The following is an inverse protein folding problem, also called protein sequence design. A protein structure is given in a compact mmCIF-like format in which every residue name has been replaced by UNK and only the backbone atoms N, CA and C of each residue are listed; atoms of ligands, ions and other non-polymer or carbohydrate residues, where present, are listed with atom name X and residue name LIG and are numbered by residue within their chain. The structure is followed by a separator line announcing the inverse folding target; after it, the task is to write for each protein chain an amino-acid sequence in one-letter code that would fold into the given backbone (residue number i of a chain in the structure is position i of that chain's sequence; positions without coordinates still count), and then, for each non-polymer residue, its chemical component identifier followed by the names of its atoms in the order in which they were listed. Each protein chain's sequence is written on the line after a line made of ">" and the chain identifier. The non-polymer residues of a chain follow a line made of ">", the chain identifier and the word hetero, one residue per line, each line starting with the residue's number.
data_IF_031047556174
#
_entry.id   IF_031047556174
#
_cell.length_a   1.000
_cell.length_b   1.000
_cell.length_c   1.000
_cell.angle_alpha   90.00
_cell.angle_beta   90.00
_cell.angle_gamma   90.00
#
_symmetry.space_group_name_H-M   'P 1'
#
loop_
_entity.id
_entity.type
_entity.pdbx_description
1 polymer ?
#
# COMPACT_ATOMS: atom_id res chain seq x y z
N UNK A 1 9.32 0.08 8.63
CA UNK A 1 10.04 0.33 7.86
C UNK A 1 9.79 -1.40 7.19
N UNK A 2 8.48 -2.09 5.89
CA UNK A 2 9.22 -3.00 5.34
C UNK A 2 9.46 -3.12 3.82
N UNK A 3 10.30 -3.52 3.48
CA UNK A 3 11.19 -3.88 2.28
C UNK A 3 10.77 -5.23 1.57
N UNK A 4 10.23 -5.51 0.64
CA UNK A 4 10.34 -6.58 0.04
C UNK A 4 11.12 -6.58 -1.39
N UNK A 5 12.13 -7.97 -1.45
CA UNK A 5 13.10 -7.73 -3.20
C UNK A 5 12.22 -8.86 -4.03
N UNK A 6 11.63 -8.80 -4.69
CA UNK A 6 11.58 -9.28 -6.32
C UNK A 6 11.55 -8.01 -7.67
N UNK A 7 11.59 -8.38 -8.85
CA UNK A 7 11.90 -7.53 -10.01
C UNK A 7 11.53 -6.05 -9.49
N UNK A 8 10.51 -5.68 -9.07
CA UNK A 8 10.71 -4.62 -8.13
C UNK A 8 10.54 -4.55 -6.64
N UNK A 9 11.16 -3.09 -6.58
CA UNK A 9 11.29 -2.89 -4.86
C UNK A 9 10.25 -2.18 -4.11
N UNK A 10 9.41 -2.45 -3.74
CA UNK A 10 8.15 -1.21 -3.10
C UNK A 10 8.90 -1.03 -1.75
N UNK A 11 8.22 -0.07 -1.07
CA UNK A 11 8.33 0.86 0.19
C UNK A 11 7.11 1.25 0.31
N UNK A 12 6.53 0.84 1.57
CA UNK A 12 5.47 1.84 2.21
C UNK A 12 6.29 2.58 3.20
N UNK A 13 6.42 4.23 2.90
CA UNK A 13 6.38 5.68 3.87
C UNK A 13 5.79 5.83 4.78
N UNK A 14 5.86 6.03 6.04
CA UNK A 14 4.83 6.16 7.15
C UNK A 14 5.61 7.86 7.01
N UNK A 15 5.56 9.13 6.80
CA UNK A 15 6.05 10.17 7.81
C UNK A 15 4.46 10.67 8.04
N UNK A 16 4.41 11.23 9.26
CA UNK A 16 3.74 11.90 9.93
C UNK A 16 2.44 11.79 10.30
N UNK A 17 1.85 11.63 8.58
CA UNK A 17 -0.06 11.11 8.61
C UNK A 17 -0.31 10.45 7.12
N UNK A 18 0.13 10.82 6.59
CA UNK A 18 0.07 9.53 5.33
C UNK A 18 0.74 8.28 5.27
N UNK A 19 0.63 7.64 4.42
CA UNK A 19 1.24 6.30 4.46
C UNK A 19 1.38 6.23 2.52
N UNK A 20 2.33 6.57 1.99
CA UNK A 20 2.75 6.64 0.92
C UNK A 20 3.22 5.63 -0.22
N UNK A 21 2.99 5.38 -0.81
CA UNK A 21 3.73 4.03 -1.86
C UNK A 21 4.73 4.46 -2.52
N UNK A 22 5.55 4.00 -2.21
CA UNK A 22 6.67 3.91 -3.37
C UNK A 22 7.82 2.48 -4.21
N UNK A 23 7.76 3.13 -5.03
CA UNK A 23 8.81 1.65 -5.58
C UNK A 23 10.39 2.23 -6.10
N UNK A 24 11.26 1.32 -6.08
CA UNK A 24 12.50 2.31 -6.02
C UNK A 24 12.66 1.60 -7.94
N UNK A 25 13.20 2.30 -8.71
CA UNK A 25 13.80 2.34 -10.31
C UNK A 25 15.25 2.03 -10.41
N UNK A 26 15.33 0.78 -10.05
CA UNK A 26 16.80 0.08 -9.91
C UNK A 26 17.54 1.15 -11.80
N UNK A 27 17.13 1.39 -12.70
CA UNK A 27 18.18 1.72 -14.25
C UNK A 27 18.08 3.47 -13.78
N UNK A 28 17.66 4.37 -12.77
CA UNK A 28 17.64 5.53 -12.56
C UNK A 28 18.74 5.30 -11.22
N UNK A 29 18.50 4.50 -10.43
CA UNK A 29 18.68 4.57 -9.33
C UNK A 29 18.22 6.12 -8.08
N UNK A 30 16.59 5.66 -8.29
CA UNK A 30 16.08 6.78 -8.04
C UNK A 30 14.88 6.13 -7.41
N UNK A 31 14.07 6.79 -6.47
CA UNK A 31 12.77 6.70 -5.93
C UNK A 31 11.27 6.84 -6.56
N UNK A 32 10.02 6.38 -7.07
CA UNK A 32 9.01 7.22 -7.59
C UNK A 32 7.77 6.68 -6.48
N UNK A 33 7.25 8.22 -6.27
CA UNK A 33 6.01 7.70 -5.48
C UNK A 33 4.70 7.57 -6.39
N UNK A 34 3.68 6.58 -5.82
CA UNK A 34 3.03 5.86 -6.23
C UNK A 34 1.36 6.13 -5.43
N UNK A 35 1.63 7.80 -5.26
CA UNK A 35 0.77 8.11 -4.18
C UNK A 35 0.23 7.29 -2.92
N UNK A 36 -1.06 7.68 -2.30
CA UNK A 36 -1.30 7.48 -0.92
C UNK A 36 -1.86 5.95 -0.77
N UNK A 37 -1.64 5.19 0.12
CA UNK A 37 -1.94 3.82 0.12
C UNK A 37 -3.62 3.71 1.22
N UNK A 38 -4.26 3.05 0.59
CA UNK A 38 -6.03 3.09 1.08
C UNK A 38 -5.96 2.68 2.74
N UNK A 39 -4.94 2.32 3.16
CA UNK A 39 -4.64 1.61 5.04
C UNK A 39 -4.02 2.67 5.71
N UNK A 40 -3.92 2.20 6.68
CA UNK A 40 -3.39 3.02 8.18
C UNK A 40 -2.73 2.10 9.21
N UNK A 41 -2.27 2.21 9.87
CA UNK A 41 -1.12 1.72 10.68
C UNK A 41 -2.35 2.07 12.03
N UNK A 42 -3.23 1.74 12.21
CA UNK A 42 -4.12 2.38 13.44
C UNK A 42 -3.44 1.36 14.98
N UNK A 43 -2.32 1.68 15.74
CA UNK A 43 -1.51 1.91 16.42
C UNK A 43 -2.99 1.31 17.55
N UNK A 44 -3.66 1.91 18.43
CA UNK A 44 -4.75 2.19 18.87
C UNK A 44 -5.51 0.75 18.67
N UNK A 45 -5.62 0.24 17.85
CA UNK A 45 -6.20 -0.94 17.68
C UNK A 45 -5.24 -2.06 17.35
N UNK A 46 -3.81 -2.14 17.56
CA UNK A 46 -2.93 -3.28 17.45
C UNK A 46 -3.24 -3.49 15.44
N UNK A 47 -3.50 -2.91 15.06
CA UNK A 47 -3.38 -3.22 14.06
C UNK A 47 -2.13 -2.19 12.38
N UNK A 48 -1.28 -3.30 12.38
CA UNK A 48 -0.36 -3.04 10.72
C UNK A 48 -0.47 -2.58 9.84
N UNK A 49 0.10 -2.48 9.21
CA UNK A 49 0.00 -2.45 7.21
C UNK A 49 0.97 -3.67 7.14
N UNK A 50 0.58 -4.99 6.60
CA UNK A 50 1.23 -5.80 5.67
C UNK A 50 0.84 -5.41 4.27
N UNK A 51 1.82 -6.09 3.60
CA UNK A 51 2.11 -6.20 1.74
C UNK A 51 2.96 -6.89 1.32
N UNK A 52 2.36 -7.93 0.27
CA UNK A 52 3.01 -8.34 -0.72
C UNK A 52 2.86 -8.25 -2.06
N UNK A 53 4.10 -8.35 -2.75
CA UNK A 53 3.98 -8.30 -4.27
C UNK A 53 3.78 -9.48 -4.77
N UNK A 54 3.31 -9.80 -5.64
CA UNK A 54 2.54 -10.78 -6.72
C UNK A 54 2.94 -10.47 -8.18
N UNK A 55 3.84 -10.01 -8.43
CA UNK A 55 4.16 -10.33 -10.22
C UNK A 55 4.38 -8.79 -10.23
N UNK A 56 3.42 -8.61 -11.22
CA UNK A 56 2.89 -7.09 -11.79
C UNK A 56 1.85 -6.42 -10.03
N UNK A 57 1.54 -7.48 -8.72
CA UNK A 57 0.59 -6.83 -8.53
C UNK A 57 0.88 -6.47 -7.30
N UNK A 58 0.79 -5.40 -6.47
CA UNK A 58 0.99 -5.27 -5.12
C UNK A 58 -0.48 -5.50 -4.15
N UNK A 59 -0.36 -6.36 -3.28
CA UNK A 59 -1.26 -6.92 -2.05
C UNK A 59 -0.90 -5.65 -0.98
N UNK A 60 -1.59 -5.08 -0.23
CA UNK A 60 -2.26 -4.22 0.91
C UNK A 60 -3.18 -4.66 1.57
N UNK A 61 -2.73 -4.77 2.77
CA UNK A 61 -3.53 -5.75 3.92
C UNK A 61 -3.48 -4.60 5.27
N UNK A 62 -5.00 -3.87 5.82
CA UNK A 62 -4.61 -2.87 6.95
C UNK A 62 -5.60 -2.06 6.97
N UNK A 63 -6.13 -0.84 8.58
CA UNK A 63 -7.39 -0.78 8.88
C UNK A 63 -7.41 0.45 7.35
N UNK A 64 -8.43 0.27 6.42
CA UNK A 64 -9.17 1.28 5.57
C UNK A 64 -9.42 2.62 6.68
N UNK A 65 -8.94 3.71 5.96
CA UNK A 65 -9.39 5.21 6.19
C UNK A 65 -10.81 5.08 6.31
N UNK A 66 -11.72 4.34 4.79
CA UNK A 66 -12.97 4.66 4.88
C UNK A 66 -13.69 4.24 3.39
N UNK A 67 -14.24 2.87 3.67
CA UNK A 67 -15.62 2.57 2.78
C UNK A 67 -16.45 2.69 3.42
N UNK A 68 -17.12 3.19 3.25
CA UNK A 68 -19.10 3.19 3.84
C UNK A 68 -19.28 3.23 5.16
N UNK A 69 -18.84 2.44 5.92
CA UNK A 69 -18.84 2.18 7.25
C UNK A 69 -17.92 2.49 8.59
N UNK A 70 -18.29 3.38 9.40
CA UNK A 70 -17.81 3.76 10.53
C UNK A 70 -17.48 2.56 11.57
N UNK A 71 -18.40 2.31 11.31
CA UNK A 71 -18.78 0.86 11.83
C UNK A 71 -18.14 -0.66 11.78
N UNK A 72 -17.13 -0.60 10.60
CA UNK A 72 -16.30 -1.52 10.38
C UNK A 72 -15.09 -2.07 10.76
N UNK A 73 -14.87 -2.79 12.06
CA UNK A 73 -14.18 -3.34 12.52
C UNK A 73 -12.71 -3.66 12.44
N UNK A 74 -13.03 -4.05 10.73
CA UNK A 74 -12.00 -4.93 10.12
C UNK A 74 -10.84 -4.40 9.35
N UNK A 75 -10.10 -5.69 8.60
CA UNK A 75 -8.90 -5.30 8.29
C UNK A 75 -9.54 -5.41 6.85
N UNK A 76 -8.83 -4.92 5.88
CA UNK A 76 -9.07 -4.28 4.60
C UNK A 76 -8.25 -4.87 4.09
N UNK A 77 -8.36 -5.21 2.36
CA UNK A 77 -7.67 -5.77 1.48
C UNK A 77 -8.03 -4.90 0.16
N UNK A 78 -6.65 -4.73 -0.46
CA UNK A 78 -6.25 -3.71 -1.41
C UNK A 78 -5.30 -3.94 -2.21
N UNK A 79 -5.50 -3.78 -3.63
CA UNK A 79 -4.49 -4.68 -4.57
C UNK A 79 -4.64 -3.50 -5.71
N UNK A 80 -3.09 -3.29 -6.31
CA UNK A 80 -2.85 -2.35 -7.16
C UNK A 80 -1.88 -2.70 -8.14
N UNK A 81 -1.78 -2.69 -9.76
CA UNK A 81 -1.01 -2.83 -10.58
C UNK A 81 0.13 -2.06 -10.60
N UNK A 82 1.23 -2.07 -10.66
CA UNK A 82 2.33 -1.96 -11.50
C UNK A 82 2.32 -1.37 -12.95
N UNK A 83 1.31 -0.14 -13.03
CA UNK A 83 2.05 0.39 -14.32
C UNK A 83 2.93 0.97 -14.40
N UNK A 84 4.40 1.13 -15.46
CA UNK A 84 5.01 1.91 -15.14
C UNK A 84 4.74 3.08 -15.80
N UNK A 85 4.29 3.71 -16.38
CA UNK A 85 3.29 4.88 -16.71
C UNK A 85 2.52 5.46 -16.06
N UNK A 86 1.75 5.05 -15.22
CA UNK A 86 1.05 6.13 -14.26
C UNK A 86 1.77 6.23 -13.15
N UNK A 87 1.03 7.19 -12.94
CA UNK A 87 1.57 8.25 -12.12
C UNK A 87 1.48 8.04 -10.92
N UNK A 88 -0.07 7.60 -10.45
CA UNK A 88 -0.29 7.00 -8.93
C UNK A 88 -0.79 5.45 -8.94
N UNK A 89 -0.58 4.60 -8.13
CA UNK A 89 -1.15 3.46 -7.76
C UNK A 89 -2.68 2.87 -7.95
N UNK A 90 -3.54 2.71 -8.64
CA UNK A 90 -4.59 2.74 -8.53
C UNK A 90 -5.28 1.21 -8.02
N UNK A 91 -5.76 1.65 -6.83
CA UNK A 91 -6.07 0.71 -5.87
C UNK A 91 -7.51 -0.11 -5.95
N UNK A 92 -7.35 -1.04 -6.01
CA UNK A 92 -8.48 -2.03 -5.82
C UNK A 92 -8.87 -2.71 -4.96
N UNK A 93 -10.27 -2.26 -4.48
CA UNK A 93 -10.97 -3.15 -3.14
C UNK A 93 -11.47 -4.13 -3.16
N UNK A 94 -10.70 -5.44 -2.46
CA UNK A 94 -10.69 -6.86 -2.50
C UNK A 94 -11.74 -7.16 -1.74
N UNK A 95 -11.99 -6.96 -0.66
CA UNK A 95 -12.57 -7.31 0.29
C UNK A 95 -11.93 -7.04 1.88
N UNK A 96 -13.17 -6.95 2.80
CA UNK A 96 -12.89 -7.34 4.58
C UNK A 96 -12.83 -8.34 5.46
N UNK A 97 -11.65 -8.47 6.59
CA UNK A 97 -11.96 -9.69 7.03
C UNK A 97 -12.27 -9.74 8.14
#
# INVERSE_FOLDING_TARGET
>A
FCRQKHPFSFVICSLTTTNKLKVYLKQINSWKDLGVVPVEANHSRGCGIAFKSLGDWLLVIGAAWNVVDHHSQGISIFCCQHDPNAIDAHWVFLGRT
#
